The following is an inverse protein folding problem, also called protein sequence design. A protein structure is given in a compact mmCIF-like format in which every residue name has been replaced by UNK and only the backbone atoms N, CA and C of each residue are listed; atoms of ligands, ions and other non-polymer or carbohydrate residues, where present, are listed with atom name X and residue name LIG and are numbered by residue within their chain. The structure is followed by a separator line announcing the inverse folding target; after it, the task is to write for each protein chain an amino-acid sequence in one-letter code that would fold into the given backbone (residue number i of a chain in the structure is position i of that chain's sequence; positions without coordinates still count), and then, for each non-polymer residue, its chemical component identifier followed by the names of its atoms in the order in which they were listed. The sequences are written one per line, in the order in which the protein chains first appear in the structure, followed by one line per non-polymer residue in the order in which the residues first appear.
data_IF_004697886882
#
_entry.id   IF_004697886882
#
_cell.length_a   1.000
_cell.length_b   1.000
_cell.length_c   1.000
_cell.angle_alpha   90.00
_cell.angle_beta   90.00
_cell.angle_gamma   90.00
#
_symmetry.space_group_name_H-M   'P 1'
#
loop_
_entity.id
_entity.type
_entity.pdbx_description
1 polymer ?
#
# COMPACT_ATOMS: atom_id res chain seq x y z
N UNK A 1 30.49 -53.23 23.60
CA UNK A 1 30.53 -52.69 22.60
C UNK A 1 30.36 -50.82 23.09
N UNK A 2 31.86 -50.14 22.18
CA UNK A 2 31.40 -49.10 21.23
C UNK A 2 30.53 -48.45 21.63
N UNK A 3 30.72 -46.88 21.84
CA UNK A 3 30.38 -45.50 21.61
C UNK A 3 29.33 -45.01 20.82
N UNK A 4 28.40 -44.24 22.13
CA UNK A 4 28.21 -43.04 21.93
C UNK A 4 27.68 -42.47 20.32
N UNK A 5 26.58 -41.95 19.71
CA UNK A 5 25.97 -41.55 18.67
C UNK A 5 25.23 -40.23 19.47
N UNK A 6 25.88 -38.97 19.94
CA UNK A 6 25.59 -37.97 19.08
C UNK A 6 23.94 -37.37 18.66
N UNK A 7 24.12 -36.55 19.80
CA UNK A 7 23.37 -35.23 20.00
C UNK A 7 22.38 -34.87 18.62
N UNK A 8 21.56 -35.33 18.37
CA UNK A 8 20.11 -34.34 17.77
C UNK A 8 20.20 -32.98 18.01
N UNK A 9 21.21 -32.50 17.90
CA UNK A 9 21.27 -30.79 17.82
C UNK A 9 20.25 -30.47 16.96
N UNK A 10 18.74 -31.02 17.11
CA UNK A 10 17.61 -29.76 16.51
C UNK A 10 18.50 -28.46 15.86
N UNK A 11 19.61 -28.71 14.93
CA UNK A 11 19.44 -26.81 14.17
C UNK A 11 17.88 -26.86 13.72
N UNK A 12 17.12 -26.12 14.52
CA UNK A 12 16.03 -25.26 13.83
C UNK A 12 16.89 -24.48 13.03
N UNK A 13 16.33 -24.28 11.79
CA UNK A 13 16.69 -23.17 10.72
C UNK A 13 16.75 -21.72 11.66
N UNK A 14 17.75 -21.92 11.97
CA UNK A 14 17.72 -19.73 12.40
C UNK A 14 17.44 -19.09 11.17
N UNK A 15 16.10 -18.83 10.87
CA UNK A 15 15.96 -18.00 10.14
C UNK A 15 16.43 -16.59 9.88
N UNK A 16 16.62 -16.64 8.82
CA UNK A 16 17.57 -15.78 8.45
C UNK A 16 17.45 -14.09 8.87
N UNK A 17 17.87 -13.70 9.77
CA UNK A 17 17.68 -12.45 10.62
C UNK A 17 17.92 -11.68 8.64
N UNK A 18 18.94 -12.10 7.93
CA UNK A 18 19.28 -10.97 6.78
C UNK A 18 17.55 -10.76 5.96
N UNK A 19 16.76 -11.72 5.82
CA UNK A 19 15.57 -11.62 5.16
C UNK A 19 14.92 -10.55 5.85
N UNK A 20 14.37 -10.48 6.89
CA UNK A 20 13.97 -9.44 7.52
C UNK A 20 14.19 -7.69 7.61
N UNK A 21 15.61 -7.52 7.84
CA UNK A 21 16.39 -6.53 7.27
C UNK A 21 15.94 -6.15 6.18
N UNK A 22 15.84 -6.98 5.25
CA UNK A 22 16.09 -6.15 3.32
C UNK A 22 14.51 -6.05 3.53
N UNK A 23 13.63 -6.78 3.98
CA UNK A 23 12.03 -6.51 3.78
C UNK A 23 11.82 -5.20 4.69
N UNK A 24 12.92 -4.62 5.93
CA UNK A 24 12.68 -3.48 6.33
C UNK A 24 12.82 -2.42 5.97
N UNK A 25 14.13 -2.73 5.05
CA UNK A 25 14.82 -1.74 4.15
C UNK A 25 13.67 -1.19 3.40
N UNK A 26 13.16 -2.10 2.62
CA UNK A 26 12.01 -2.13 1.53
C UNK A 26 10.75 -1.49 2.03
N UNK A 27 10.24 -1.23 3.08
CA UNK A 27 9.68 -0.68 3.83
C UNK A 27 9.78 0.60 4.11
N UNK A 28 10.86 0.70 4.70
CA UNK A 28 11.42 2.00 4.78
C UNK A 28 11.89 2.71 3.87
N UNK A 29 12.18 2.33 2.68
CA UNK A 29 12.46 3.14 1.25
C UNK A 29 10.72 3.45 0.17
N UNK A 30 9.77 2.63 0.68
CA UNK A 30 8.27 2.81 0.79
C UNK A 30 7.80 3.86 1.02
N UNK A 31 7.98 3.97 2.46
CA UNK A 31 7.48 5.20 2.86
C UNK A 31 8.81 6.26 2.62
N UNK A 32 9.59 6.64 2.58
CA UNK A 32 10.61 7.59 2.08
C UNK A 32 9.93 8.28 0.80
N UNK A 33 9.53 7.53 -0.32
CA UNK A 33 9.33 7.43 -1.50
C UNK A 33 8.17 8.09 -1.58
N UNK A 34 7.36 7.61 -0.75
CA UNK A 34 5.42 8.11 -0.71
C UNK A 34 5.80 9.66 -0.18
N UNK A 35 6.53 9.70 0.87
CA UNK A 35 6.75 11.17 1.87
C UNK A 35 7.45 11.92 0.91
N UNK A 36 8.41 11.53 -0.21
CA UNK A 36 9.04 12.45 -1.50
C UNK A 36 7.78 12.65 -2.38
N UNK A 37 7.03 11.62 -2.93
CA UNK A 37 6.14 11.89 -3.78
C UNK A 37 4.82 12.76 -3.49
N UNK A 38 4.44 12.70 -2.59
CA UNK A 38 3.20 13.75 -1.90
C UNK A 38 3.61 14.61 -1.49
N UNK A 39 4.90 15.38 -1.28
CA UNK A 39 5.70 16.72 -1.49
C UNK A 39 5.32 17.33 -3.25
N UNK A 40 5.73 17.02 -3.80
CA UNK A 40 5.69 16.96 -5.13
C UNK A 40 4.83 16.81 -5.70
N UNK A 41 3.53 16.41 -5.31
CA UNK A 41 2.57 16.42 -6.00
C UNK A 41 1.62 17.95 -5.74
N UNK A 42 1.89 18.94 -4.86
CA UNK A 42 1.33 19.85 -5.11
C UNK A 42 1.71 20.58 -6.34
N UNK A 43 2.87 20.68 -6.92
CA UNK A 43 3.45 20.88 -7.89
C UNK A 43 2.57 20.71 -9.54
N UNK A 44 1.63 21.52 -10.09
CA UNK A 44 0.76 20.39 -11.72
C UNK A 44 1.75 20.41 -12.50
N UNK A 45 3.09 20.66 -12.79
CA UNK A 45 3.82 20.84 -13.74
C UNK A 45 4.35 19.10 -13.55
N UNK A 46 4.89 18.81 -12.35
CA UNK A 46 4.95 17.28 -12.22
C UNK A 46 3.79 16.28 -11.88
N UNK A 47 2.63 17.04 -11.73
CA UNK A 47 1.78 15.57 -11.95
C UNK A 47 1.23 15.26 -13.20
N UNK A 48 1.73 16.57 -14.20
CA UNK A 48 1.38 15.97 -15.61
C UNK A 48 2.50 14.72 -15.90
N UNK A 49 3.88 14.94 -15.06
CA UNK A 49 4.70 13.68 -15.47
C UNK A 49 3.87 12.28 -15.60
N UNK A 50 3.93 11.82 -16.59
CA UNK A 50 3.69 10.29 -16.92
C UNK A 50 4.37 9.03 -15.87
N UNK A 51 6.12 9.23 -16.24
CA UNK A 51 6.68 8.92 -14.66
C UNK A 51 5.77 8.74 -13.18
N UNK A 52 5.86 9.93 -12.83
CA UNK A 52 5.62 10.60 -11.47
C UNK A 52 4.55 10.20 -11.05
N UNK A 53 3.58 10.17 -12.42
CA UNK A 53 2.15 9.57 -11.69
C UNK A 53 2.08 8.15 -12.00
N UNK A 54 2.90 7.18 -12.55
CA UNK A 54 2.76 5.73 -12.84
C UNK A 54 3.08 5.52 -11.09
N UNK A 55 4.69 6.32 -10.91
CA UNK A 55 5.01 5.70 -9.90
C UNK A 55 4.07 5.99 -8.55
N UNK A 56 4.10 7.38 -8.21
CA UNK A 56 2.81 7.51 -7.15
C UNK A 56 1.41 6.65 -6.98
N UNK A 57 1.09 6.06 -8.42
CA UNK A 57 -0.17 5.09 -8.11
C UNK A 57 -0.13 4.15 -7.93
N UNK A 58 1.46 3.12 -8.54
CA UNK A 58 1.77 2.02 -8.30
C UNK A 58 2.27 2.22 -6.41
N UNK A 59 3.02 2.54 -5.98
CA UNK A 59 3.33 3.15 -4.66
C UNK A 59 2.29 3.06 -3.62
N UNK A 60 0.87 3.21 -4.16
CA UNK A 60 -0.39 3.47 -3.43
C UNK A 60 -0.82 2.72 -3.50
N UNK A 61 -1.25 1.88 -4.42
CA UNK A 61 -1.71 0.14 -4.74
C UNK A 61 -0.96 -0.65 -4.04
N UNK A 62 0.58 -0.15 -3.90
CA UNK A 62 1.20 -1.60 -3.04
C UNK A 62 0.62 -1.13 -0.96
N UNK A 63 0.70 -0.19 -1.06
CA UNK A 63 0.26 0.03 0.47
C UNK A 63 -1.46 -0.18 0.42
N UNK A 64 -1.90 -0.42 0.16
CA UNK A 64 -3.39 -0.65 -0.02
C UNK A 64 -3.64 -2.01 -0.61
N UNK A 65 -2.66 -3.23 -1.05
CA UNK A 65 -2.89 -4.38 -1.73
C UNK A 65 -3.12 -5.36 -0.55
N UNK A 66 -4.60 -6.40 -0.50
CA UNK A 66 -4.99 -7.23 0.33
C UNK A 66 -3.61 -8.04 0.42
N UNK A 67 -2.60 -8.32 -0.18
CA UNK A 67 -2.38 -9.43 -0.37
C UNK A 67 -1.23 -9.72 0.42
N UNK A 68 -1.12 -11.39 1.03
CA UNK A 68 -0.35 -11.54 1.90
C UNK A 68 0.98 -12.46 1.25
N UNK A 69 0.98 -12.31 -0.12
CA UNK A 69 1.68 -12.85 -0.91
C UNK A 69 3.55 -12.12 -0.81
N UNK A 70 4.76 -12.99 -0.17
CA UNK A 70 5.94 -12.71 0.03
C UNK A 70 6.71 -11.33 -1.11
N UNK A 71 6.89 -9.99 -0.26
CA UNK A 71 7.00 -8.57 -0.53
C UNK A 71 5.89 -7.81 -0.71
N UNK A 72 4.49 -8.33 -0.20
CA UNK A 72 3.61 -7.31 -0.35
C UNK A 72 3.56 -6.19 1.49
N UNK A 73 3.17 -5.45 1.28
CA UNK A 73 3.01 -4.31 2.68
C UNK A 73 2.39 -5.71 3.42
N UNK A 74 1.16 -6.28 3.83
CA UNK A 74 0.58 -7.04 4.63
C UNK A 74 1.33 -8.11 5.04
N UNK A 75 2.43 -8.78 4.01
CA UNK A 75 3.48 -9.25 4.27
C UNK A 75 4.35 -9.29 4.98
N UNK A 76 5.21 -7.92 4.68
CA UNK A 76 6.17 -7.78 5.46
C UNK A 76 5.44 -6.95 6.89
N UNK A 77 4.17 -6.35 6.98
CA UNK A 77 4.05 -5.75 8.38
C UNK A 77 3.79 -7.36 9.26
N UNK A 78 3.63 -8.48 8.71
CA UNK A 78 3.29 -9.52 9.36
C UNK A 78 4.92 -10.12 10.00
N UNK A 79 5.99 -10.05 9.08
CA UNK A 79 6.91 -10.73 9.32
C UNK A 79 7.32 -9.99 10.59
N UNK A 80 6.97 -8.38 10.56
CA UNK A 80 7.80 -7.40 11.96
C UNK A 80 6.64 -7.72 13.28
N UNK A 81 5.73 -8.31 13.31
CA UNK A 81 4.47 -8.02 14.14
C UNK A 81 3.75 -6.88 14.35
N UNK A 82 3.26 -6.91 12.98
CA UNK A 82 2.85 -5.42 12.83
C UNK A 82 1.65 -5.98 12.63
N UNK A 83 0.45 -4.78 12.95
CA UNK A 83 -1.05 -4.81 12.16
C UNK A 83 -0.60 -4.02 11.18
N UNK A 84 -1.32 -4.91 10.01
CA UNK A 84 -1.18 -3.88 8.60
C UNK A 84 -2.07 -2.42 8.82
N UNK A 85 -3.39 -2.67 8.96
CA UNK A 85 -4.43 -1.86 8.88
C UNK A 85 -4.01 -0.65 10.07
N UNK A 86 -3.55 -0.96 11.57
CA UNK A 86 -2.48 0.37 12.05
C UNK A 86 -1.85 0.74 11.42
N UNK A 87 -0.86 0.08 10.78
CA UNK A 87 0.53 0.36 10.04
C UNK A 87 0.25 1.62 8.95
N UNK A 88 -1.09 0.72 8.39
CA UNK A 88 -1.46 2.05 7.02
C UNK A 88 -2.38 3.67 7.75
N UNK A 89 -3.03 3.28 8.53
CA UNK A 89 -3.85 4.11 9.28
C UNK A 89 -2.76 4.99 9.43
N UNK A 90 -1.59 4.70 10.29
CA UNK A 90 -0.67 5.33 10.89
C UNK A 90 0.03 6.21 9.95
N UNK A 91 0.40 5.55 8.93
CA UNK A 91 1.13 6.00 7.78
C UNK A 91 -0.17 7.19 7.07
N UNK A 92 -1.64 7.35 6.92
CA UNK A 92 -2.19 8.00 6.07
C UNK A 92 -2.22 9.21 6.87
N UNK A 93 -2.58 9.58 8.85
CA UNK A 93 -2.77 9.82 9.57
C UNK A 93 -1.38 11.25 9.70
N UNK A 94 -0.18 10.66 9.65
CA UNK A 94 0.60 11.24 9.59
C UNK A 94 1.52 11.87 8.33
N UNK A 95 0.83 11.56 7.31
CA UNK A 95 1.49 12.02 6.22
C UNK A 95 -0.16 13.34 5.72
N UNK A 96 -1.35 13.02 6.34
CA UNK A 96 -2.23 13.65 5.85
C UNK A 96 -2.88 13.22 4.20
N UNK A 97 -2.45 11.98 3.73
CA UNK A 97 -2.61 11.48 2.75
C UNK A 97 -3.85 10.65 2.55
N UNK A 98 -4.68 10.69 1.65
CA UNK A 98 -5.59 9.65 1.27
C UNK A 98 -5.19 9.00 0.17
N UNK A 99 -5.04 7.50 0.61
CA UNK A 99 -4.00 6.72 -0.32
C UNK A 99 -4.82 5.86 -1.27
N UNK A 100 -5.95 6.09 -1.42
CA UNK A 100 -7.14 5.61 -2.09
C UNK A 100 -6.92 5.69 -3.39
N UNK A 101 -7.10 4.87 -4.23
CA UNK A 101 -7.09 5.21 -5.69
C UNK A 101 -8.24 6.38 -6.72
N UNK A 102 -7.60 7.12 -7.24
CA UNK A 102 -8.30 8.01 -7.14
C UNK A 102 -9.40 7.39 -8.15
N UNK A 103 -9.23 6.70 -8.98
CA UNK A 103 -10.41 5.44 -9.76
C UNK A 103 -12.35 5.46 -8.83
N UNK A 104 -11.89 5.77 -7.61
CA UNK A 104 -13.23 5.48 -6.76
C UNK A 104 -13.74 7.14 -6.33
N UNK A 105 -12.80 8.12 -6.84
CA UNK A 105 -13.82 9.44 -6.55
C UNK A 105 -14.99 10.08 -7.90
N UNK A 106 -14.44 9.47 -9.28
CA UNK A 106 -15.38 9.38 -10.39
C UNK A 106 -16.77 9.23 -10.43
N UNK A 107 -17.08 8.19 -9.37
CA UNK A 107 -18.39 7.56 -9.49
C UNK A 107 -19.66 8.87 -8.68
N UNK A 108 -19.42 9.39 -7.66
CA UNK A 108 -20.23 10.38 -7.11
C UNK A 108 -20.73 11.78 -7.32
N UNK A 109 -20.12 12.39 -8.82
CA UNK A 109 -20.41 13.58 -9.34
C UNK A 109 -21.27 13.44 -10.38
N UNK A 110 -21.53 12.41 -11.11
CA UNK A 110 -21.92 11.99 -12.48
C UNK A 110 -23.46 11.59 -12.48
N UNK A 111 -23.72 11.73 -10.93
CA UNK A 111 -24.95 10.41 -10.56
C UNK A 111 -26.35 12.02 -10.42
N UNK A 112 -25.95 12.70 -9.83
CA UNK A 112 -27.14 13.72 -9.81
C UNK A 112 -27.34 14.87 -10.82
N UNK A 113 -27.21 14.58 -11.75
CA UNK A 113 -27.51 15.48 -13.01
C UNK A 113 -28.23 14.71 -14.41
N UNK A 114 -28.95 13.98 -13.54
CA UNK A 114 -30.17 13.38 -14.70
C UNK A 114 -31.34 13.00 -14.20
N UNK A 115 -32.02 14.15 -13.12
CA UNK A 115 -33.13 14.08 -12.87
C UNK A 115 -33.75 15.20 -13.04
N UNK A 116 -33.30 16.01 -13.98
CA UNK A 116 -34.18 17.00 -14.84
C UNK A 116 -34.59 16.88 -15.95
N UNK A 117 -35.95 16.82 -16.21
CA UNK A 117 -36.63 16.87 -17.49
C UNK A 117 -37.16 15.56 -17.67
N UNK A 118 -38.14 14.91 -17.13
CA UNK A 118 -39.45 14.52 -17.67
C UNK A 118 -41.05 14.20 -17.34
N UNK A 119 -41.04 15.50 -16.62
CA UNK A 119 -42.32 15.88 -16.11
C UNK A 119 -42.88 17.18 -17.27
N UNK A 120 -42.45 17.33 -18.29
CA UNK A 120 -43.03 18.27 -19.22
C UNK A 120 -43.85 17.82 -20.45
N UNK A 121 -44.50 16.93 -20.49
CA UNK A 121 -44.72 16.11 -21.63
C UNK A 121 -46.29 15.27 -21.61
N UNK A 122 -47.39 15.29 -20.79
CA UNK A 122 -48.32 15.05 -20.85
C UNK A 122 -49.05 15.99 -20.00
N UNK A 123 -49.57 16.98 -20.99
CA UNK A 123 -50.64 17.99 -21.01
C UNK A 123 -51.19 18.00 -22.15
N UNK A 124 -51.94 17.81 -23.15
CA UNK A 124 -52.93 17.75 -23.91
C UNK A 124 -54.03 17.24 -23.81
#
# INVERSE_FOLDING_TARGET
MKKSVVSEIMNEPVADNNDTHLWMAVMDRAVRDLIALEKYRQDPAVMEDPVFRYDYRTLKKWFHSPSMEPGSFNWICSLVNIDPKWALNRLEERLKVCLIPESSRKVRLDSDSKKADISAAFAA
#
